data_IF_432068731933
#
_entry.id   IF_432068731933
#
_cell.length_a   1.000
_cell.length_b   1.000
_cell.length_c   1.000
_cell.angle_alpha   90.00
_cell.angle_beta   90.00
_cell.angle_gamma   90.00
#
_symmetry.space_group_name_H-M   'P 1'
#
loop_
_entity.id
_entity.type
_entity.pdbx_description
1 polymer ?
#
# COMPACT_ATOMS: atom_id res chain seq x y z
N UNK A 1 -24.70 2.45 -23.98
CA UNK A 1 -23.57 1.26 -23.69
C UNK A 1 -22.08 2.37 -23.56
N UNK A 2 -21.63 2.99 -24.04
CA UNK A 2 -20.59 4.48 -23.90
C UNK A 2 -20.82 4.89 -22.84
N UNK A 3 -22.23 5.67 -22.31
CA UNK A 3 -22.42 6.34 -21.20
C UNK A 3 -21.81 5.53 -19.69
N UNK A 4 -22.14 3.97 -20.17
CA UNK A 4 -21.85 3.42 -18.57
C UNK A 4 -20.32 3.03 -18.38
N UNK A 5 -19.66 2.85 -19.91
CA UNK A 5 -18.02 3.04 -19.79
C UNK A 5 -17.73 4.05 -18.85
N UNK A 6 -18.09 5.39 -19.33
CA UNK A 6 -17.46 6.43 -18.94
C UNK A 6 -17.32 6.87 -17.78
N UNK A 7 -18.89 6.53 -16.78
CA UNK A 7 -19.03 6.58 -16.07
C UNK A 7 -18.03 5.43 -14.77
N UNK A 8 -18.47 4.26 -15.77
CA UNK A 8 -17.45 3.63 -14.72
C UNK A 8 -15.97 3.60 -14.56
N UNK A 9 -15.47 4.37 -15.89
CA UNK A 9 -14.13 5.00 -15.49
C UNK A 9 -13.94 5.75 -14.66
N UNK A 10 -14.86 6.83 -14.38
CA UNK A 10 -14.82 8.24 -13.78
C UNK A 10 -14.80 7.12 -12.19
N UNK A 11 -15.83 6.37 -11.74
CA UNK A 11 -16.17 5.89 -10.46
C UNK A 11 -14.94 4.77 -9.80
N UNK A 12 -14.28 4.50 -10.72
CA UNK A 12 -13.09 3.13 -10.48
C UNK A 12 -11.53 4.63 -10.34
N UNK A 13 -11.43 5.75 -11.22
CA UNK A 13 -10.60 6.48 -11.01
C UNK A 13 -10.37 7.73 -10.28
N UNK A 14 -11.60 7.77 -9.56
CA UNK A 14 -11.92 9.22 -9.01
C UNK A 14 -11.68 8.66 -7.29
N UNK A 15 -12.57 7.10 -7.58
CA UNK A 15 -12.50 6.54 -5.68
C UNK A 15 -11.07 6.20 -5.85
N UNK A 16 -9.89 5.41 -6.53
CA UNK A 16 -8.58 5.10 -6.36
C UNK A 16 -8.16 6.01 -5.84
N UNK A 17 -8.20 7.45 -6.53
CA UNK A 17 -7.52 8.63 -6.36
C UNK A 17 -8.20 8.81 -4.99
N UNK A 18 -9.27 9.41 -4.75
CA UNK A 18 -9.84 9.34 -3.60
C UNK A 18 -9.36 8.39 -2.03
N UNK A 19 -9.17 6.99 -2.55
CA UNK A 19 -8.36 6.48 -1.46
C UNK A 19 -7.19 6.83 -1.32
N UNK A 20 -6.27 7.42 -1.57
CA UNK A 20 -5.03 8.03 -1.49
C UNK A 20 -4.88 9.62 -1.13
N UNK A 21 -6.06 10.25 -1.35
CA UNK A 21 -6.22 11.94 -0.80
C UNK A 21 -7.65 12.18 -1.44
N UNK A 22 -8.66 12.08 -0.42
CA UNK A 22 -9.78 12.18 -0.36
C UNK A 22 -10.32 13.39 -0.65
N UNK A 23 -9.47 14.87 0.60
CA UNK A 23 -10.17 16.04 0.24
C UNK A 23 -9.75 16.05 -0.80
N UNK A 24 -8.68 16.18 -1.13
CA UNK A 24 -7.86 16.92 -2.85
C UNK A 24 -9.29 16.32 -3.74
N UNK A 25 -9.49 14.94 -3.98
CA UNK A 25 -10.25 14.81 -5.45
C UNK A 25 -11.69 15.53 -5.33
N UNK A 26 -12.44 15.16 -3.69
CA UNK A 26 -13.41 16.21 -3.65
C UNK A 26 -13.53 17.73 -4.50
N UNK A 27 -12.28 18.25 -3.51
CA UNK A 27 -11.93 19.79 -4.24
C UNK A 27 -11.86 20.05 -5.72
N UNK A 28 -10.99 18.60 -6.22
CA UNK A 28 -10.87 19.30 -7.46
C UNK A 28 -12.26 18.74 -8.52
N UNK A 29 -12.99 18.04 -8.03
CA UNK A 29 -14.20 17.61 -8.26
C UNK A 29 -15.40 19.04 -8.41
N UNK A 30 -15.32 19.81 -6.97
CA UNK A 30 -15.75 21.00 -6.78
C UNK A 30 -15.65 22.05 -7.61
N UNK A 31 -14.65 22.02 -7.87
CA UNK A 31 -13.64 23.74 -8.77
C UNK A 31 -14.17 23.20 -10.23
N UNK A 32 -14.07 21.57 -10.98
CA UNK A 32 -14.19 21.71 -12.00
C UNK A 32 -15.61 21.72 -12.83
N UNK A 33 -16.12 21.71 -11.32
CA UNK A 33 -18.08 21.48 -11.22
C UNK A 33 -18.42 23.15 -11.36
N UNK A 34 -17.67 24.10 -10.75
CA UNK A 34 -18.25 25.23 -10.28
C UNK A 34 -18.06 26.00 -11.46
N UNK A 35 -16.64 26.05 -12.21
CA UNK A 35 -16.04 26.45 -13.59
C UNK A 35 -16.76 25.85 -14.79
N UNK A 36 -17.62 24.99 -14.39
CA UNK A 36 -18.96 24.04 -15.51
C UNK A 36 -18.20 23.70 -16.61
N UNK A 37 -16.71 22.85 -16.86
CA UNK A 37 -15.69 22.51 -17.22
C UNK A 37 -16.30 21.32 -18.52
N UNK A 38 -17.84 21.75 -18.69
CA UNK A 38 -18.49 20.42 -19.25
C UNK A 38 -18.21 19.04 -18.56
N UNK A 39 -18.56 18.87 -17.92
CA UNK A 39 -18.93 17.76 -16.82
C UNK A 39 -19.96 17.60 -16.37
N UNK A 40 -20.46 16.52 -16.69
CA UNK A 40 -22.16 16.22 -15.97
C UNK A 40 -22.00 15.85 -14.69
N UNK A 41 -22.20 16.44 -13.51
CA UNK A 41 -21.83 15.98 -12.46
C UNK A 41 -23.45 15.42 -11.49
N UNK A 42 -24.00 14.94 -11.06
CA UNK A 42 -25.34 14.10 -10.92
C UNK A 42 -25.89 15.75 -9.90
N UNK A 43 -27.07 16.22 -10.43
CA UNK A 43 -27.79 17.09 -9.30
C UNK A 43 -27.86 17.30 -7.59
N UNK A 44 -28.03 15.57 -7.29
CA UNK A 44 -27.70 15.76 -6.10
C UNK A 44 -26.32 15.95 -4.83
N UNK A 45 -25.93 15.75 -5.85
CA UNK A 45 -24.36 16.43 -5.27
C UNK A 45 -23.75 18.01 -6.09
N UNK A 46 -24.71 19.07 -6.57
CA UNK A 46 -24.45 20.26 -6.73
C UNK A 46 -23.82 21.08 -5.84
N UNK A 47 -24.22 20.79 -4.55
CA UNK A 47 -23.84 21.37 -3.29
C UNK A 47 -22.13 21.66 -3.73
N UNK A 48 -21.17 20.53 -3.90
CA UNK A 48 -20.07 20.37 -4.06
C UNK A 48 -19.45 21.35 -5.01
N UNK A 49 -20.08 21.65 -5.71
CA UNK A 49 -19.59 23.25 -6.51
C UNK A 49 -19.59 24.61 -5.85
N UNK A 50 -20.35 24.94 -4.56
CA UNK A 50 -21.01 25.99 -3.72
C UNK A 50 -19.05 26.15 -2.92
N UNK A 51 -18.53 27.81 -3.17
CA UNK A 51 -17.24 27.81 -3.58
C UNK A 51 -16.60 27.89 -1.47
N UNK A 52 -17.73 27.40 -0.84
CA UNK A 52 -17.33 27.17 0.93
C UNK A 52 -16.94 25.94 0.86
N UNK A 53 -17.63 24.99 0.14
CA UNK A 53 -17.56 23.31 0.33
C UNK A 53 -16.24 23.41 -0.12
N UNK A 54 -15.81 23.99 -2.02
CA UNK A 54 -14.77 23.85 -2.22
C UNK A 54 -13.30 24.23 -1.58
N UNK A 55 -13.88 25.41 -0.51
CA UNK A 55 -12.84 25.67 0.54
C UNK A 55 -12.59 24.82 1.56
N UNK A 56 -13.56 24.13 2.07
CA UNK A 56 -13.37 23.42 3.55
C UNK A 56 -12.13 22.17 3.12
N UNK A 57 -12.42 21.99 1.28
CA UNK A 57 -12.42 20.42 0.95
C UNK A 57 -10.39 20.71 1.17
N UNK A 58 -9.99 21.84 0.68
CA UNK A 58 -8.24 22.82 0.18
C UNK A 58 -8.26 22.56 1.37
N UNK A 59 -9.23 23.06 2.44
CA UNK A 59 -8.70 23.21 4.42
C UNK A 59 -8.10 21.68 4.81
N UNK A 60 -9.39 21.02 4.13
CA UNK A 60 -8.80 19.10 4.79
C UNK A 60 -7.79 18.66 3.90
N UNK A 61 -7.57 18.98 2.32
CA UNK A 61 -6.45 18.57 2.25
C UNK A 61 -5.28 19.45 2.42
N UNK A 62 -4.90 20.02 2.81
CA UNK A 62 -3.95 20.89 3.40
C UNK A 62 -3.87 20.04 5.12
N UNK A 63 -4.58 19.93 5.91
CA UNK A 63 -5.02 19.34 7.02
C UNK A 63 -4.41 18.01 7.29
N UNK A 64 -4.71 17.31 6.00
CA UNK A 64 -4.25 15.56 5.57
C UNK A 64 -2.76 15.70 5.37
N UNK A 65 -2.34 16.46 4.35
CA UNK A 65 -0.76 16.34 4.19
C UNK A 65 -0.46 17.05 5.21
N UNK A 66 -0.50 17.64 6.09
CA UNK A 66 0.50 17.75 7.51
C UNK A 66 0.30 17.06 8.52
N UNK A 67 -0.90 15.99 8.50
CA UNK A 67 -0.78 14.87 9.86
C UNK A 67 -0.22 14.11 8.82
N UNK A 68 0.14 13.59 7.56
CA UNK A 68 0.62 12.52 6.85
C UNK A 68 2.49 12.72 7.73
N UNK A 69 2.86 14.12 8.06
CA UNK A 69 3.93 14.24 8.47
C UNK A 69 4.66 13.65 9.93
N UNK A 70 3.16 13.73 10.91
CA UNK A 70 3.21 13.34 12.00
C UNK A 70 3.25 12.06 12.53
N UNK A 71 4.39 11.47 12.28
CA UNK A 71 4.01 9.93 12.78
C UNK A 71 3.86 9.10 14.13
N UNK A 72 3.37 10.42 15.19
CA UNK A 72 2.55 9.43 16.33
C UNK A 72 1.76 9.35 16.17
N UNK A 73 1.00 10.23 15.26
CA UNK A 73 -0.73 9.62 14.97
C UNK A 73 -0.96 8.55 13.96
N UNK A 74 -0.40 8.05 13.39
CA UNK A 74 0.06 6.88 12.48
C UNK A 74 -1.29 5.59 13.10
N UNK A 75 -1.48 5.51 13.71
CA UNK A 75 -2.01 4.33 14.16
C UNK A 75 -3.49 4.50 14.64
N UNK A 76 -3.87 5.44 15.33
CA UNK A 76 -5.06 5.89 15.17
C UNK A 76 -5.90 6.08 14.47
N UNK A 77 -5.14 7.26 13.65
CA UNK A 77 -5.06 7.78 12.13
C UNK A 77 -5.59 6.44 10.84
N UNK A 78 -4.87 5.65 10.80
CA UNK A 78 -5.43 3.86 10.15
C UNK A 78 -6.54 3.95 10.40
N UNK A 79 -7.44 3.70 11.80
CA UNK A 79 -8.49 2.98 11.84
C UNK A 79 -9.48 4.30 11.50
N UNK A 80 -9.41 5.12 12.03
CA UNK A 80 -10.56 6.45 11.41
C UNK A 80 -10.24 7.15 10.22
N UNK A 81 -9.62 7.13 9.76
CA UNK A 81 -9.15 7.78 8.07
C UNK A 81 -9.60 6.62 7.36
N UNK A 82 -9.44 5.48 7.46
CA UNK A 82 -10.24 4.22 6.49
C UNK A 82 -11.76 4.36 6.01
N UNK A 83 -12.88 4.45 7.12
CA UNK A 83 -14.08 5.07 6.67
C UNK A 83 -14.37 6.32 5.86
N UNK A 84 -13.30 7.05 6.69
CA UNK A 84 -13.64 8.62 5.82
C UNK A 84 -12.86 8.46 4.28
N UNK A 85 -11.89 7.84 3.94
CA UNK A 85 -11.87 7.88 2.54
C UNK A 85 -12.56 6.53 1.91
N UNK A 86 -13.62 5.72 2.64
CA UNK A 86 -14.75 4.79 1.68
C UNK A 86 -15.70 5.87 1.26
N UNK A 87 -15.84 6.78 2.80
CA UNK A 87 -17.21 7.45 2.23
C UNK A 87 -16.65 9.03 1.27
N UNK A 88 -15.82 9.65 1.10
CA UNK A 88 -15.49 10.50 0.23
C UNK A 88 -15.26 9.40 -0.88
N UNK A 89 -14.80 8.22 -1.46
CA UNK A 89 -14.32 8.12 -2.46
C UNK A 89 -16.50 7.44 -2.83
N UNK A 90 -16.53 7.63 -1.93
CA UNK A 90 -17.88 7.07 -2.87
C UNK A 90 -19.12 7.90 -3.15
N UNK A 91 -18.65 9.25 -2.06
CA UNK A 91 -19.32 10.64 -2.54
C UNK A 91 -18.40 10.72 -4.13
N UNK A 92 -17.02 10.39 -4.30
CA UNK A 92 -16.41 11.30 -5.68
C UNK A 92 -17.05 10.49 -7.12
N UNK A 93 -17.07 9.05 -6.36
CA UNK A 93 -17.78 8.03 -7.58
C UNK A 93 -19.42 8.20 -7.97
N UNK A 94 -20.14 8.88 -7.01
CA UNK A 94 -21.45 8.86 -6.57
C UNK A 94 -21.74 10.36 -7.79
N UNK A 95 -21.31 11.66 -7.15
CA UNK A 95 -21.09 13.02 -8.02
C UNK A 95 -20.28 12.86 -9.45
N UNK A 96 -20.28 11.97 -10.01
CA UNK A 96 -19.61 11.73 -11.32
C UNK A 96 -20.70 10.89 -12.38
N UNK A 97 -22.12 10.68 -11.65
CA UNK A 97 -22.76 9.87 -12.68
C UNK A 97 -24.47 10.22 -12.95
N UNK A 98 -24.61 10.78 -13.85
CA UNK A 98 -25.44 11.38 -14.19
C UNK A 98 -26.86 10.58 -14.38
N UNK A 99 -26.66 9.30 -13.39
CA UNK A 99 -27.76 8.72 -14.30
C UNK A 99 -29.22 8.67 -12.16
N UNK A 100 -29.78 9.19 -12.24
CA UNK A 100 -30.24 9.47 -11.38
C UNK A 100 -29.94 8.45 -10.00
N UNK A 101 -30.84 8.16 -8.74
CA UNK A 101 -30.42 7.57 -7.83
C UNK A 101 -30.03 6.39 -8.05
N UNK A 102 -30.04 5.38 -8.66
CA UNK A 102 -29.15 4.19 -9.04
C UNK A 102 -28.27 3.98 -9.29
N UNK A 103 -28.01 5.37 -10.43
CA UNK A 103 -26.62 5.45 -10.41
C UNK A 103 -25.73 6.28 -9.23
N UNK A 104 -26.18 6.88 -8.67
CA UNK A 104 -25.71 7.30 -7.14
C UNK A 104 -25.24 5.89 -6.15
N UNK A 105 -26.35 5.14 -5.94
CA UNK A 105 -25.69 3.79 -5.37
C UNK A 105 -25.11 3.08 -6.06
N UNK A 106 -24.70 2.70 -7.50
CA UNK A 106 -23.70 2.05 -7.94
C UNK A 106 -22.23 2.83 -7.71
N UNK A 107 -22.40 4.57 -8.16
CA UNK A 107 -21.12 5.34 -7.90
C UNK A 107 -20.45 4.95 -6.37
N UNK A 108 -21.35 5.30 -5.72
CA UNK A 108 -21.17 5.39 -3.97
C UNK A 108 -20.45 4.22 -3.77
N UNK A 109 -21.18 2.81 -4.22
CA UNK A 109 -20.69 1.92 -4.10
C UNK A 109 -19.03 0.76 -4.59
N UNK A 110 -19.29 1.64 -6.09
CA UNK A 110 -17.91 1.06 -6.78
C UNK A 110 -16.91 2.12 -6.22
N UNK A 111 -17.14 3.43 -5.75
CA UNK A 111 -16.28 4.61 -5.39
C UNK A 111 -15.80 4.00 -4.24
N UNK A 112 -16.41 3.68 -3.45
CA UNK A 112 -16.16 3.37 -1.61
C UNK A 112 -15.21 2.08 -1.80
N UNK A 113 -15.21 1.32 -2.99
CA UNK A 113 -14.52 -0.15 -2.92
C UNK A 113 -13.36 -0.05 -3.61
N UNK A 114 -13.19 1.01 -4.83
CA UNK A 114 -12.12 1.70 -5.27
C UNK A 114 -11.20 2.03 -4.11
N UNK A 115 -11.51 3.18 -3.58
CA UNK A 115 -11.07 3.69 -2.46
C UNK A 115 -10.51 3.09 -1.40
N UNK A 116 -11.04 2.00 -0.63
CA UNK A 116 -11.03 1.01 0.14
C UNK A 116 -9.73 0.17 -0.58
N UNK A 117 -10.01 -0.56 -1.56
CA UNK A 117 -8.68 -1.31 -2.64
C UNK A 117 -7.60 -0.37 -2.28
N UNK A 118 -7.72 0.85 -2.85
CA UNK A 118 -6.25 1.68 -3.01
C UNK A 118 -5.53 2.20 -1.52
N UNK A 119 -6.39 2.61 -0.59
CA UNK A 119 -6.15 2.47 0.65
C UNK A 119 -5.41 1.22 1.47
N UNK A 120 -6.13 0.14 1.06
CA UNK A 120 -5.21 -0.98 1.26
C UNK A 120 -3.92 -1.54 0.68
N UNK A 121 -3.92 -1.41 -0.81
CA UNK A 121 -2.45 -1.17 -1.32
C UNK A 121 -1.76 -0.39 -1.17
N UNK A 122 -2.14 0.77 -0.62
CA UNK A 122 -0.87 1.72 0.07
C UNK A 122 -0.06 1.35 1.44
N UNK A 123 -1.17 0.93 2.16
CA UNK A 123 -0.53 0.12 3.56
C UNK A 123 0.22 -0.85 3.35
N UNK A 124 -0.09 -2.49 2.07
CA UNK A 124 0.72 -2.90 2.10
C UNK A 124 2.00 -2.50 1.48
N UNK A 125 2.10 -1.42 0.74
CA UNK A 125 3.54 -0.92 -0.24
C UNK A 125 4.31 0.00 1.03
N UNK A 126 3.77 0.23 2.12
CA UNK A 126 4.70 0.91 3.19
C UNK A 126 5.79 0.38 3.30
N UNK A 127 7.14 0.75 3.06
CA UNK A 127 8.00 -0.13 3.72
C UNK A 127 8.04 0.02 5.74
N UNK A 128 8.46 -1.07 6.12
CA UNK A 128 8.53 -1.41 7.76
C UNK A 128 9.40 -0.01 8.45
N UNK A 129 11.10 -0.46 7.04
CA UNK A 129 11.69 0.19 7.93
C UNK A 129 11.50 2.23 7.80
N UNK A 130 11.90 3.19 8.61
CA UNK A 130 11.64 4.32 8.83
C UNK A 130 12.33 4.67 8.07
N UNK A 131 11.51 5.53 6.68
CA UNK A 131 12.56 6.36 5.66
C UNK A 131 13.09 7.53 6.57
N UNK A 132 14.04 8.49 6.05
CA UNK A 132 14.23 9.53 6.30
C UNK A 132 13.36 10.56 6.25
N UNK A 133 13.27 11.91 7.04
CA UNK A 133 12.17 12.42 6.79
C UNK A 133 12.03 13.36 5.71
N UNK A 134 13.14 13.42 4.53
CA UNK A 134 13.53 14.14 3.27
C UNK A 134 12.21 13.00 2.38
N UNK A 135 12.76 11.73 2.50
CA UNK A 135 12.20 10.89 1.54
C UNK A 135 10.62 10.68 1.85
N UNK A 136 10.33 10.86 3.22
CA UNK A 136 8.96 10.98 3.75
C UNK A 136 7.93 12.32 2.94
N UNK A 137 8.51 13.52 2.83
CA UNK A 137 7.86 14.68 2.49
C UNK A 137 8.14 14.33 1.23
N UNK A 138 8.98 14.08 0.62
CA UNK A 138 9.10 13.77 -1.59
C UNK A 138 7.62 12.54 -1.68
N UNK A 139 7.73 11.97 -0.66
CA UNK A 139 6.53 10.91 -1.18
C UNK A 139 4.91 11.50 -0.91
N UNK A 140 5.04 12.36 0.08
CA UNK A 140 3.11 12.85 0.12
C UNK A 140 3.61 14.29 -0.52
N UNK A 141 4.23 14.78 -0.88
CA UNK A 141 4.46 15.41 -2.55
C UNK A 141 3.93 15.08 -3.69
N UNK A 142 5.08 13.75 -3.94
CA UNK A 142 4.37 13.37 -5.42
C UNK A 142 2.55 12.02 -5.12
N UNK A 143 2.39 11.98 -3.78
CA UNK A 143 0.97 11.76 -3.85
C UNK A 143 -0.01 12.74 -4.30
N UNK A 144 0.85 13.61 -3.71
CA UNK A 144 -0.76 14.97 -3.69
C UNK A 144 -0.57 15.65 -5.35
N UNK A 145 0.12 15.58 -5.47
CA UNK A 145 0.65 16.09 -7.14
C UNK A 145 0.19 14.89 -7.57
N UNK A 146 -0.14 13.88 -7.42
CA UNK A 146 -0.73 12.34 -8.12
C UNK A 146 -1.99 12.26 -8.25
N UNK A 147 -2.11 13.05 -7.35
CA UNK A 147 -3.80 12.46 -6.68
C UNK A 147 -4.25 13.95 -7.50
N UNK A 148 -4.02 15.25 -7.42
CA UNK A 148 -4.84 16.57 -8.65
C UNK A 148 -4.38 15.99 -9.79
N UNK A 149 -3.35 15.81 -10.26
CA UNK A 149 -3.35 15.64 -11.72
C UNK A 149 -3.94 14.38 -12.33
N UNK A 150 -4.00 13.46 -11.20
CA UNK A 150 -5.21 11.90 -11.69
C UNK A 150 -6.55 12.48 -11.53
N UNK A 151 -6.80 12.81 -10.70
CA UNK A 151 -8.24 13.22 -10.65
C UNK A 151 -8.87 14.55 -11.93
N UNK A 152 -7.73 15.49 -12.17
CA UNK A 152 -7.96 16.26 -13.21
C UNK A 152 -8.13 15.64 -14.73
N UNK A 153 -6.91 14.58 -14.77
CA UNK A 153 -7.10 13.48 -16.14
C UNK A 153 -8.32 12.74 -16.01
N UNK A 154 -8.94 11.96 -14.72
CA UNK A 154 -9.91 11.31 -14.67
C UNK A 154 -11.03 11.92 -14.81
N UNK A 155 -10.75 12.96 -14.61
CA UNK A 155 -12.62 13.86 -15.22
C UNK A 155 -12.55 14.22 -16.61
N UNK A 156 -11.73 14.70 -17.30
CA UNK A 156 -11.34 15.31 -18.75
C UNK A 156 -11.40 13.95 -19.20
N UNK A 157 -10.36 12.74 -19.09
CA UNK A 157 -10.03 11.79 -19.94
C UNK A 157 -10.67 10.41 -19.08
N UNK A 158 -12.19 10.19 -18.85
CA UNK A 158 -13.16 8.71 -18.15
C UNK A 158 -11.77 7.69 -18.21
N UNK A 159 -11.02 6.78 -19.63
CA UNK A 159 -10.71 5.90 -19.55
C UNK A 159 -9.08 5.60 -18.61
N UNK A 160 -8.67 6.99 -18.84
CA UNK A 160 -7.51 6.85 -17.64
C UNK A 160 -8.22 6.33 -16.71
N UNK A 161 -9.06 6.39 -16.00
CA UNK A 161 -9.56 5.82 -14.79
C UNK A 161 -9.51 4.30 -14.62
N UNK A 162 -9.84 3.59 -15.59
CA UNK A 162 -9.06 2.16 -15.67
C UNK A 162 -7.81 2.15 -15.49
N UNK A 163 -7.13 2.92 -16.26
CA UNK A 163 -5.82 2.51 -16.26
C UNK A 163 -5.07 3.29 -14.53
N UNK A 164 -5.61 3.96 -13.96
CA UNK A 164 -5.28 3.64 -12.21
C UNK A 164 -6.08 2.72 -11.71
N UNK A 165 -7.06 2.06 -12.09
CA UNK A 165 -7.64 0.65 -11.00
C UNK A 165 -6.56 -0.19 -11.48
N UNK A 166 -6.01 -0.61 -13.02
CA UNK A 166 -5.04 -1.22 -13.13
C UNK A 166 -4.39 -1.45 -13.07
N UNK A 167 -3.23 0.29 -12.71
CA UNK A 167 -1.86 0.38 -12.02
C UNK A 167 -2.25 -0.33 -10.40
N UNK A 168 -3.35 -0.22 -9.38
CA UNK A 168 -3.42 -0.44 -7.96
C UNK A 168 -3.34 -1.95 -8.02
N UNK A 169 -4.18 -2.50 -8.84
CA UNK A 169 -4.58 -3.66 -8.97
C UNK A 169 -3.06 -4.26 -9.12
N UNK A 170 -2.16 -3.68 -10.23
CA UNK A 170 -1.01 -4.31 -10.45
C UNK A 170 0.10 -4.23 -9.61
N UNK A 171 0.06 -3.09 -8.50
CA UNK A 171 1.02 -2.86 -7.35
C UNK A 171 0.49 -4.08 -6.35
N UNK A 172 -0.86 -3.92 -6.44
CA UNK A 172 -1.39 -5.25 -5.38
C UNK A 172 -0.51 -6.42 -5.54
N UNK A 173 -0.53 -6.95 -6.74
CA UNK A 173 -0.22 -7.92 -7.20
C UNK A 173 1.33 -8.22 -6.91
N UNK A 174 2.33 -7.26 -7.23
CA UNK A 174 3.61 -7.62 -7.34
C UNK A 174 3.97 -6.88 -5.35
N UNK A 175 3.25 -6.44 -5.11
CA UNK A 175 3.74 -6.66 -3.60
C UNK A 175 3.36 -7.63 -3.08
N UNK A 176 2.07 -8.54 -3.31
CA UNK A 176 1.57 -9.93 -2.70
C UNK A 176 2.85 -10.88 -2.98
N UNK A 177 3.11 -10.58 -4.25
CA UNK A 177 4.33 -11.57 -4.93
C UNK A 177 5.75 -11.57 -3.81
N UNK A 178 6.23 -10.52 -3.73
CA UNK A 178 6.70 -10.18 -3.11
C UNK A 178 7.28 -10.99 -1.08
N UNK A 179 5.96 -10.48 -0.93
CA UNK A 179 5.48 -11.10 0.35
C UNK A 179 5.96 -12.23 0.17
N UNK A 180 5.39 -12.89 -0.58
CA UNK A 180 5.07 -14.72 -0.93
C UNK A 180 6.77 -15.24 -1.27
N UNK A 181 7.46 -14.69 -1.96
CA UNK A 181 8.90 -14.61 -1.87
C UNK A 181 9.40 -14.85 -1.00
N UNK A 182 9.81 -13.96 0.05
CA UNK A 182 10.44 -13.54 1.56
C UNK A 182 9.60 -14.93 2.20
N UNK A 183 8.50 -14.59 2.55
CA UNK A 183 8.06 -16.18 3.29
C UNK A 183 8.33 -17.80 3.08
N UNK A 184 8.65 -17.67 1.84
CA UNK A 184 9.24 -18.96 1.12
C UNK A 184 10.54 -19.04 1.65
N UNK A 185 11.46 -18.18 1.25
CA UNK A 185 12.69 -17.96 1.91
C UNK A 185 13.32 -18.47 3.43
N UNK A 186 11.92 -17.38 4.21
CA UNK A 186 11.79 -17.51 5.72
C UNK A 186 11.99 -19.14 5.76
N UNK A 187 10.83 -19.83 5.54
CA UNK A 187 10.58 -21.34 5.87
C UNK A 187 11.82 -22.43 5.61
N UNK A 188 12.43 -22.10 3.97
CA UNK A 188 13.55 -22.77 3.59
C UNK A 188 14.49 -22.55 5.05
N UNK A 189 14.61 -21.29 5.15
CA UNK A 189 15.73 -21.23 6.73
C UNK A 189 15.73 -21.54 7.57
N UNK A 190 14.61 -21.74 7.73
CA UNK A 190 13.64 -22.19 9.00
C UNK A 190 13.20 -23.89 9.01
N UNK A 191 13.54 -24.39 8.28
CA UNK A 191 13.92 -25.80 7.20
C UNK A 191 14.35 -26.55 8.44
N UNK A 192 14.42 -27.66 9.01
CA UNK A 192 15.55 -28.09 9.70
C UNK A 192 16.74 -29.00 8.34
N UNK A 193 17.96 -28.79 8.63
CA UNK A 193 18.77 -29.40 7.78
C UNK A 193 18.72 -30.52 7.32
N UNK A 194 19.29 -30.68 6.66
CA UNK A 194 19.27 -32.22 6.44
C UNK A 194 20.19 -33.17 7.49
N UNK A 195 19.40 -34.44 8.36
CA UNK A 195 19.82 -34.38 8.98
C UNK A 195 21.44 -35.26 8.84
N UNK A 196 22.20 -34.84 9.78
CA UNK A 196 23.61 -35.57 9.45
C UNK A 196 24.15 -36.60 9.74
N UNK A 197 22.99 -37.00 10.72
CA UNK A 197 23.03 -38.67 11.58
C UNK A 197 22.23 -39.40 10.32
N UNK A 198 22.24 -38.91 8.92
CA UNK A 198 20.62 -39.58 7.80
C UNK A 198 21.83 -39.89 7.13
N UNK A 199 22.57 -39.18 6.48
CA UNK A 199 23.65 -38.81 5.11
C UNK A 199 24.76 -40.07 5.43
N UNK A 200 24.79 -40.65 6.89
CA UNK A 200 26.34 -41.39 6.75
C UNK A 200 25.34 -43.29 7.09
N UNK A 201 23.82 -43.26 6.65
CA UNK A 201 23.61 -44.48 6.91
C UNK A 201 22.81 -45.59 5.18
N UNK A 202 23.20 -44.32 4.39
CA UNK A 202 22.99 -44.12 3.00
C UNK A 202 24.60 -44.63 2.09
N UNK A 203 25.53 -44.24 2.48
CA UNK A 203 26.55 -44.43 2.24
C UNK A 203 27.50 -45.54 2.52
N UNK A 204 26.73 -46.81 2.78
CA UNK A 204 27.49 -47.85 2.80
C UNK A 204 27.84 -48.90 2.04
N UNK A 205 28.85 -48.92 1.06
CA UNK A 205 28.92 -49.66 0.32
C UNK A 205 29.32 -50.75 0.40
N UNK A 206 28.72 -52.01 -0.02
CA UNK A 206 28.60 -53.73 -0.03
C UNK A 206 30.14 -53.74 -0.64
N UNK A 207 31.15 -54.16 -0.10
CA UNK A 207 32.45 -54.46 -0.42
C UNK A 207 32.54 -55.43 -1.48
N UNK A 208 33.93 -54.88 -2.11
CA UNK A 208 34.14 -55.52 -3.30
C UNK A 208 35.52 -55.45 -3.33
N UNK A 209 36.44 -55.81 -3.17
CA UNK A 209 37.86 -55.34 -3.08
C UNK A 209 38.87 -55.32 -4.60
N UNK A 210 39.47 -54.41 -4.89
CA UNK A 210 40.19 -54.56 -5.68
C UNK A 210 41.50 -53.19 -5.37
N UNK A 211 42.68 -53.99 -5.38
CA UNK A 211 44.31 -53.42 -4.67
C UNK A 211 44.90 -52.44 -6.19
N UNK A 212 44.83 -51.06 -6.12
CA UNK A 212 45.81 -51.07 -6.98
C UNK A 212 46.74 -49.69 -6.97
N UNK A 213 47.72 -49.43 -6.66
CA UNK A 213 49.04 -48.53 -6.34
C UNK A 213 48.57 -47.22 -7.38
N UNK A 214 49.34 -46.33 -7.26
CA UNK A 214 49.77 -44.77 -7.69
C UNK A 214 49.86 -43.82 -7.12
N UNK A 215 50.56 -43.24 -6.99
CA UNK A 215 50.67 -41.29 -6.64
C UNK A 215 50.79 -40.59 -7.49
N UNK A 216 49.64 -39.80 -8.05
CA UNK A 216 50.56 -38.85 -8.47
C UNK A 216 49.81 -37.39 -7.97
N UNK A 217 51.01 -36.42 -7.65
CA UNK A 217 50.29 -35.65 -7.26
C UNK A 217 49.70 -34.34 -7.98
N UNK A 218 48.72 -33.32 -7.42
CA UNK A 218 47.98 -32.41 -8.05
C UNK A 218 47.76 -31.28 -7.11
N UNK A 219 48.40 -30.19 -6.99
CA UNK A 219 48.60 -29.07 -6.60
C UNK A 219 47.20 -28.34 -6.50
N UNK A 220 45.82 -28.36 -5.64
CA UNK A 220 44.98 -27.30 -6.14
C UNK A 220 44.79 -25.91 -5.28
N UNK A 221 44.69 -24.93 -5.84
CA UNK A 221 45.02 -23.70 -5.55
C UNK A 221 43.48 -23.22 -4.78
N UNK A 222 44.02 -22.95 -3.37
CA UNK A 222 43.07 -22.40 -2.10
C UNK A 222 41.67 -21.73 -2.60
N UNK A 223 40.66 -22.28 -2.33
CA UNK A 223 39.30 -21.68 -2.32
C UNK A 223 39.65 -21.07 -0.90
N UNK A 224 39.48 -19.49 -0.73
CA UNK A 224 39.53 -18.81 0.27
C UNK A 224 37.61 -19.17 0.65
N UNK A 225 37.22 -19.45 1.77
CA UNK A 225 36.28 -19.64 2.29
C UNK A 225 35.92 -18.28 2.93
N UNK A 226 35.28 -17.69 2.05
CA UNK A 226 34.10 -16.29 2.29
C UNK A 226 33.22 -16.60 3.73
N UNK A 227 33.89 -16.43 4.67
CA UNK A 227 33.48 -16.35 6.04
C UNK A 227 32.34 -15.07 6.42
N UNK A 228 31.11 -16.28 6.90
CA UNK A 228 30.19 -15.59 6.69
C UNK A 228 29.66 -13.99 8.07
N UNK A 229 29.64 -13.26 7.75
CA UNK A 229 29.63 -11.99 8.79
C UNK A 229 29.07 -12.33 10.05
N UNK A 230 29.53 -11.95 11.15
CA UNK A 230 29.06 -12.22 12.21
C UNK A 230 27.68 -11.74 12.82
N UNK A 231 26.86 -12.99 13.19
CA UNK A 231 25.41 -12.70 13.55
C UNK A 231 25.66 -12.06 15.14
N UNK A 232 25.23 -10.82 14.65
CA UNK A 232 24.32 -9.63 15.55
C UNK A 232 23.35 -10.54 16.33
N UNK A 233 23.97 -10.99 17.73
CA UNK A 233 23.96 -11.50 19.08
C UNK A 233 22.12 -10.57 19.08
N UNK A 234 20.87 -11.44 19.19
CA UNK A 234 19.66 -10.79 19.43
C UNK A 234 19.08 -10.52 20.76
N UNK A 235 20.71 -11.32 21.97
CA UNK A 235 19.73 -11.10 23.57
C UNK A 235 19.60 -10.24 23.76
N UNK A 236 19.94 -8.85 23.01
CA UNK A 236 19.52 -7.56 24.13
C UNK A 236 18.08 -6.94 24.05
N UNK A 237 17.18 -7.77 23.45
CA UNK A 237 15.77 -7.20 23.13
C UNK A 237 14.65 -7.71 24.16
N UNK A 238 15.26 -8.82 25.47
CA UNK A 238 14.37 -9.58 26.09
C UNK A 238 14.06 -8.41 27.56
N UNK A 239 14.63 -7.32 27.59
CA UNK A 239 15.04 -6.27 29.18
C UNK A 239 14.08 -5.11 29.00
N UNK A 240 13.15 -4.75 28.06
CA UNK A 240 12.53 -3.56 28.17
C UNK A 240 11.26 -3.39 28.33
N UNK A 241 10.07 -4.92 28.61
CA UNK A 241 8.53 -4.75 29.27
C UNK A 241 8.54 -5.26 30.47
N UNK A 242 9.63 -5.38 31.59
CA UNK A 242 9.47 -5.30 32.88
C UNK A 242 9.55 -3.49 33.89
N UNK A 243 8.92 -2.63 33.11
CA UNK A 243 9.46 -1.75 34.32
C UNK A 243 8.01 -0.49 34.16
N UNK A 244 6.84 -1.21 34.04
CA UNK A 244 5.32 -0.06 34.29
C UNK A 244 4.59 -0.74 34.78
N UNK A 245 4.75 -1.82 36.07
CA UNK A 245 3.32 -2.57 36.76
C UNK A 245 3.41 -2.38 38.17
N UNK A 246 4.02 -1.19 38.95
CA UNK A 246 4.24 -0.59 39.99
C UNK A 246 3.99 0.75 40.11
N UNK A 247 3.17 1.66 39.90
CA UNK A 247 2.52 3.09 39.93
C UNK A 247 1.37 2.85 40.56
N UNK A 248 0.69 2.95 41.14
CA UNK A 248 -1.27 2.80 41.53
C UNK A 248 -1.54 2.39 42.82
N UNK A 249 -1.09 2.88 44.03
CA UNK A 249 -1.80 2.64 45.41
C UNK A 249 -1.26 3.95 46.18
N UNK A 250 -1.49 4.93 46.58
CA UNK A 250 -1.08 5.53 47.45
C UNK A 250 -2.14 6.96 47.68
N UNK A 251 -3.66 6.89 47.99
CA UNK A 251 -4.11 7.97 49.02
C UNK A 251 -4.45 9.11 48.67
N UNK A 252 -5.58 9.50 49.06
CA UNK A 252 -5.80 11.16 49.72
C UNK A 252 -7.65 11.43 48.70
#
# INVERSE_FOLDING_TARGET
>A
MTAWIIAIGRMLGLGSIAGIRPSLTLAVIGVVTYFDWGIETNPTFSWLSWWWVIGIFVVLAILESTFDKISKLDRLQDRLIMPYRMVMGGIAGAATIPFGWQGVVVGAAVGAGAAWFAQYVKHLSRPKSVPSEAVVTLMSAAEDLGAFLGSVVVLATPYFGYACAGFTGFVYWRVRDRRRAKYRQMRRAAAPGPDPGRATTAARPSGGGHSGAGPVGGAEPGVVADEPPPVKDLTGLAGVNAVDADRGDHAG
#
